data_IF_990916987944
#
_entry.id   IF_990916987944
#
_cell.length_a   1.000
_cell.length_b   1.000
_cell.length_c   1.000
_cell.angle_alpha   90.00
_cell.angle_beta   90.00
_cell.angle_gamma   90.00
#
_symmetry.space_group_name_H-M   'P 1'
#
loop_
_entity.id
_entity.type
_entity.pdbx_description
1 polymer ?
#
# COMPACT_ATOMS: atom_id res chain seq x y z
N UNK A 1 -5.64 -92.08 35.19
CA UNK A 1 -4.30 -90.92 36.18
C UNK A 1 -4.02 -89.83 35.04
N UNK A 2 -4.15 -88.80 35.72
CA UNK A 2 -4.38 -87.29 34.67
C UNK A 2 -3.20 -87.65 34.50
N UNK A 3 -2.71 -86.80 33.20
CA UNK A 3 -2.06 -86.22 32.50
C UNK A 3 -2.41 -84.49 32.05
N UNK A 4 -1.94 -83.47 32.62
CA UNK A 4 -2.15 -82.14 32.21
C UNK A 4 -1.35 -81.81 31.25
N UNK A 5 -2.34 -81.30 30.21
CA UNK A 5 -1.91 -80.25 28.72
C UNK A 5 -1.60 -79.13 29.64
N UNK A 6 -0.40 -78.73 29.04
CA UNK A 6 0.34 -77.20 29.20
C UNK A 6 -0.05 -76.62 27.81
N UNK A 7 -0.82 -75.52 27.44
CA UNK A 7 -1.16 -74.81 26.31
C UNK A 7 -0.19 -73.72 26.47
N UNK A 8 0.43 -73.36 25.31
CA UNK A 8 1.59 -71.85 24.89
C UNK A 8 0.75 -71.26 24.43
N UNK A 9 0.57 -70.14 24.93
CA UNK A 9 -0.23 -68.97 24.22
C UNK A 9 1.03 -68.04 23.61
N UNK A 10 0.40 -68.14 22.14
CA UNK A 10 1.77 -67.44 21.80
C UNK A 10 0.57 -65.63 21.49
N UNK A 11 1.36 -64.58 22.42
CA UNK A 11 1.14 -63.44 22.77
C UNK A 11 1.42 -62.71 21.22
N UNK A 12 0.69 -62.50 20.04
CA UNK A 12 0.98 -61.81 18.99
C UNK A 12 1.03 -60.04 19.17
N UNK A 13 2.36 -59.08 19.75
CA UNK A 13 2.10 -57.76 19.64
C UNK A 13 2.19 -57.24 18.49
N UNK A 14 1.02 -56.44 18.42
CA UNK A 14 0.72 -55.56 17.18
C UNK A 14 1.33 -54.34 17.54
N UNK A 15 2.42 -53.96 17.15
CA UNK A 15 3.07 -52.29 16.38
C UNK A 15 2.49 -51.15 16.19
N UNK A 16 1.73 -50.64 16.93
CA UNK A 16 1.12 -48.78 16.14
C UNK A 16 2.18 -48.63 15.91
N UNK A 17 2.13 -48.62 14.40
CA UNK A 17 2.92 -47.51 13.96
C UNK A 17 2.51 -46.22 13.79
N UNK A 18 2.25 -44.81 15.02
CA UNK A 18 1.88 -43.96 15.04
C UNK A 18 2.87 -42.62 13.91
N UNK A 19 1.87 -42.99 12.41
CA UNK A 19 2.51 -41.99 11.58
C UNK A 19 2.21 -40.65 11.89
N UNK A 20 3.21 -40.02 12.40
CA UNK A 20 3.14 -38.52 12.73
C UNK A 20 2.41 -37.31 11.42
N UNK A 21 1.49 -37.35 11.22
CA UNK A 21 0.78 -36.30 9.76
C UNK A 21 1.46 -34.80 10.11
N UNK A 22 2.68 -34.77 9.42
CA UNK A 22 3.12 -33.46 9.79
C UNK A 22 2.34 -32.60 8.74
N UNK A 23 1.44 -32.08 9.60
CA UNK A 23 0.66 -31.04 8.92
C UNK A 23 1.16 -29.93 8.50
N UNK A 24 2.01 -29.73 6.98
CA UNK A 24 2.59 -28.35 6.86
C UNK A 24 1.40 -27.15 7.13
N UNK A 25 1.17 -26.64 8.15
CA UNK A 25 0.50 -25.40 8.81
C UNK A 25 1.14 -24.25 7.03
N UNK A 26 0.38 -24.32 6.06
CA UNK A 26 0.32 -22.85 5.38
C UNK A 26 0.03 -21.62 5.67
N UNK A 27 0.32 -21.09 6.86
CA UNK A 27 0.27 -19.91 6.79
C UNK A 27 -0.24 -18.78 6.01
N UNK A 28 -1.88 -18.82 5.33
CA UNK A 28 -2.41 -18.01 4.29
C UNK A 28 -2.26 -16.42 4.67
N UNK A 29 -1.69 -16.29 3.92
CA UNK A 29 -1.63 -14.22 5.02
C UNK A 29 -2.87 -13.96 3.72
N UNK A 30 -3.75 -12.90 4.15
CA UNK A 30 -4.70 -12.38 3.49
C UNK A 30 -4.03 -10.93 2.88
N UNK A 31 -4.09 -10.83 1.93
CA UNK A 31 -3.51 -9.52 1.13
C UNK A 31 -3.95 -8.40 0.56
N UNK A 32 -3.98 -7.44 1.20
CA UNK A 32 -5.25 -6.54 0.51
C UNK A 32 -4.21 -5.48 -0.17
N UNK A 33 -4.69 -5.04 -2.11
CA UNK A 33 -4.12 -4.46 -2.84
C UNK A 33 -4.81 -3.20 -2.68
N UNK A 34 -4.15 -1.99 -2.87
CA UNK A 34 -5.14 -0.65 -3.21
C UNK A 34 -4.35 -0.42 -4.50
N UNK A 35 -5.03 0.10 -5.30
CA UNK A 35 -5.12 0.72 -6.76
C UNK A 35 -5.21 2.57 -6.82
N UNK A 36 -4.10 3.11 -6.98
CA UNK A 36 -4.36 4.33 -6.98
C UNK A 36 -3.96 5.42 -8.34
N UNK A 37 -5.43 5.97 -8.67
CA UNK A 37 -5.53 6.44 -9.45
C UNK A 37 -5.44 8.23 -9.05
N UNK A 38 -5.71 9.31 -10.34
CA UNK A 38 -5.68 10.39 -10.16
C UNK A 38 -6.72 11.10 -11.03
N UNK A 39 -6.28 11.13 -12.71
CA UNK A 39 -7.09 10.71 -13.82
C UNK A 39 -8.06 10.13 -14.80
N UNK A 40 -8.78 10.17 -15.20
CA UNK A 40 -9.43 9.02 -16.14
C UNK A 40 -9.56 9.60 -17.37
N UNK A 41 -8.44 10.08 -17.78
CA UNK A 41 -8.95 11.45 -18.69
C UNK A 41 -7.83 11.12 -20.25
N UNK A 42 -8.26 11.42 -21.30
CA UNK A 42 -6.88 11.56 -22.40
C UNK A 42 -6.18 12.78 -22.51
N UNK A 43 -7.08 13.97 -21.84
CA UNK A 43 -6.38 15.24 -22.46
C UNK A 43 -5.54 16.00 -21.27
N UNK A 44 -5.06 15.30 -20.18
CA UNK A 44 -4.42 15.47 -18.73
C UNK A 44 -3.19 14.96 -19.15
N UNK A 45 -1.55 15.32 -18.24
CA UNK A 45 -0.75 14.93 -18.24
C UNK A 45 -0.63 13.89 -17.73
N UNK A 46 -0.16 13.08 -18.81
CA UNK A 46 0.06 11.18 -19.13
C UNK A 46 0.93 10.94 -17.62
N UNK A 47 2.13 11.40 -16.53
CA UNK A 47 2.45 11.00 -15.42
C UNK A 47 1.53 10.88 -14.19
N UNK A 48 0.42 10.97 -14.28
CA UNK A 48 -0.83 10.88 -13.79
C UNK A 48 -2.10 11.00 -14.56
N UNK A 49 -2.21 10.30 -15.24
CA UNK A 49 -3.43 10.10 -15.97
C UNK A 49 -3.39 8.32 -16.68
N UNK A 50 -4.85 7.89 -16.28
CA UNK A 50 -4.72 6.88 -17.27
C UNK A 50 -5.93 7.06 -17.76
N UNK A 51 -6.44 6.15 -19.30
CA UNK A 51 -7.21 6.53 -20.40
C UNK A 51 -8.66 6.02 -19.49
N UNK A 52 -9.39 6.21 -20.25
CA UNK A 52 -10.98 5.75 -20.06
C UNK A 52 -10.89 4.12 -20.16
N UNK A 53 -10.13 4.09 -21.77
CA UNK A 53 -10.36 2.54 -21.98
C UNK A 53 -9.22 1.81 -21.18
N UNK A 54 -8.04 2.20 -20.72
CA UNK A 54 -6.80 1.57 -19.88
C UNK A 54 -7.55 1.06 -18.79
N UNK A 55 -8.81 2.26 -18.03
CA UNK A 55 -9.47 2.00 -17.12
C UNK A 55 -10.51 1.14 -16.59
N UNK A 56 -11.29 1.22 -18.00
CA UNK A 56 -11.84 -0.35 -18.09
C UNK A 56 -11.20 -1.83 -17.84
N UNK A 57 -10.36 -1.79 -19.12
CA UNK A 57 -9.60 -2.86 -19.00
C UNK A 57 -8.44 -3.12 -17.58
N UNK A 58 -8.69 -2.68 -16.65
CA UNK A 58 -8.27 -2.75 -15.75
C UNK A 58 -9.13 -3.16 -15.05
N UNK A 59 -11.01 -2.77 -15.09
CA UNK A 59 -11.60 -3.20 -14.10
C UNK A 59 -11.98 -4.71 -14.81
N UNK A 60 -12.11 -4.76 -15.87
CA UNK A 60 -12.13 -6.08 -16.59
C UNK A 60 -11.40 -7.26 -15.98
N UNK A 61 -10.30 -6.66 -16.03
CA UNK A 61 -9.14 -7.85 -15.15
C UNK A 61 -9.20 -8.06 -13.57
N UNK A 62 -9.87 -7.41 -13.27
CA UNK A 62 -9.83 -7.33 -11.73
C UNK A 62 -11.47 -8.44 -11.60
N UNK A 63 -12.30 -8.20 -12.50
CA UNK A 63 -12.95 -9.51 -12.56
C UNK A 63 -12.22 -10.91 -13.19
N UNK A 64 -11.93 -10.70 -14.28
CA UNK A 64 -10.94 -11.93 -14.56
C UNK A 64 -10.38 -12.92 -13.65
N UNK A 65 -9.63 -12.07 -13.17
CA UNK A 65 -8.60 -12.50 -12.02
C UNK A 65 -9.61 -12.98 -10.43
N UNK A 66 -10.43 -12.56 -10.56
CA UNK A 66 -11.93 -13.24 -9.53
C UNK A 66 -11.52 -12.49 -8.28
N UNK A 67 -10.79 -11.10 -7.78
CA UNK A 67 -10.94 -9.91 -6.59
C UNK A 67 -12.42 -9.53 -6.47
N UNK A 68 -12.40 -9.78 -5.54
CA UNK A 68 -13.17 -9.09 -4.83
C UNK A 68 -12.88 -7.43 -4.66
N UNK A 69 -13.66 -6.14 -4.78
CA UNK A 69 -13.47 -4.98 -4.73
C UNK A 69 -14.16 -4.72 -3.60
N UNK A 70 -13.86 -4.07 -2.29
CA UNK A 70 -13.78 -3.34 -1.11
C UNK A 70 -13.97 -2.34 -0.71
N UNK A 71 -14.85 -1.80 -0.02
CA UNK A 71 -14.39 -0.50 1.05
C UNK A 71 -12.68 -0.45 1.69
N UNK A 72 -12.20 0.56 1.07
CA UNK A 72 -10.60 0.69 1.81
C UNK A 72 -10.56 0.43 3.12
N UNK A 73 -10.98 0.61 4.05
CA UNK A 73 -11.39 0.51 5.51
C UNK A 73 -11.19 -1.32 5.81
N UNK A 74 -12.79 -1.57 5.14
CA UNK A 74 -12.75 -2.96 4.94
C UNK A 74 -11.33 -3.75 4.58
N UNK A 75 -11.17 -3.38 3.66
CA UNK A 75 -9.42 -4.18 3.04
C UNK A 75 -8.25 -3.94 4.19
N UNK A 76 -8.51 -3.05 4.47
CA UNK A 76 -7.12 -2.45 5.57
C UNK A 76 -7.54 -3.77 6.89
N UNK A 77 -8.72 -3.10 7.50
CA UNK A 77 -9.19 -3.99 9.12
C UNK A 77 -9.21 -6.14 8.49
N UNK A 78 -9.22 -6.12 7.15
CA UNK A 78 -9.37 -7.56 7.17
C UNK A 78 -7.74 -7.97 6.41
N UNK A 79 -7.08 -7.21 5.57
CA UNK A 79 -5.51 -7.32 5.56
C UNK A 79 -4.89 -7.18 6.60
N UNK A 80 -5.02 -6.93 7.90
CA UNK A 80 -4.14 -6.19 8.93
C UNK A 80 -4.39 -7.38 10.23
N UNK A 81 -5.69 -8.18 9.88
CA UNK A 81 -6.08 -8.98 10.89
C UNK A 81 -5.09 -10.17 11.06
N UNK A 82 -4.36 -10.09 12.27
CA UNK A 82 -3.69 -11.62 12.26
C UNK A 82 -3.99 -12.28 13.26
N UNK A 83 -5.52 -12.35 13.55
CA UNK A 83 -6.05 -13.57 14.27
C UNK A 83 -6.83 -14.44 13.34
N UNK A 84 -6.44 -13.97 12.45
CA UNK A 84 -7.14 -14.73 10.66
C UNK A 84 -6.20 -16.39 10.80
N UNK A 85 -6.43 -17.51 11.46
CA UNK A 85 -6.00 -18.63 11.83
C UNK A 85 -5.68 -19.42 10.05
N UNK A 86 -4.84 -19.90 10.13
CA UNK A 86 -4.74 -21.33 8.67
C UNK A 86 -5.78 -21.51 7.82
N UNK A 87 -7.03 -21.18 7.97
CA UNK A 87 -8.28 -21.81 7.35
C UNK A 87 -8.78 -21.13 6.34
N UNK A 88 -8.42 -19.20 6.63
CA UNK A 88 -8.54 -18.42 5.96
C UNK A 88 -8.59 -18.62 4.55
N UNK A 89 -8.73 -18.48 3.21
CA UNK A 89 -8.78 -18.51 2.31
C UNK A 89 -7.96 -17.60 1.77
N UNK A 90 -7.15 -17.77 0.48
CA UNK A 90 -6.24 -16.73 0.19
C UNK A 90 -7.47 -15.59 -1.01
N UNK A 91 -7.74 -14.76 -0.23
CA UNK A 91 -8.66 -14.11 -0.50
C UNK A 91 -8.17 -13.11 -1.53
N UNK A 92 -8.88 -13.18 -2.30
CA UNK A 92 -8.40 -11.63 -3.55
C UNK A 92 -9.52 -11.11 -4.05
N UNK A 93 -8.74 -9.69 -2.74
CA UNK A 93 -9.54 -8.50 -1.99
C UNK A 93 -8.67 -7.54 -2.83
N UNK A 94 -9.25 -6.31 -3.19
CA UNK A 94 -8.64 -5.49 -4.00
C UNK A 94 -9.81 -3.76 -3.55
N UNK A 95 -8.80 -2.93 -3.28
CA UNK A 95 -9.78 -1.49 -2.98
C UNK A 95 -8.75 -0.52 -4.42
N UNK A 96 -10.51 0.14 -4.62
CA UNK A 96 -9.73 1.45 -6.08
C UNK A 96 -10.01 2.69 -4.86
N UNK A 97 -8.80 3.58 -5.21
CA UNK A 97 -8.70 4.99 -4.79
C UNK A 97 -8.08 5.31 -5.94
N UNK A 98 -8.45 7.12 -5.75
CA UNK A 98 -8.17 8.28 -6.72
C UNK A 98 -7.77 9.60 -5.52
N UNK A 99 -6.77 10.31 -6.18
CA UNK A 99 -6.01 11.54 -4.89
C UNK A 99 -6.52 12.27 -5.96
N UNK A 100 -6.72 13.80 -5.35
CA UNK A 100 -6.95 15.41 -5.84
C UNK A 100 -8.41 15.28 -6.03
N UNK A 101 -9.29 14.79 -6.39
CA UNK A 101 -10.31 14.58 -6.63
C UNK A 101 -11.09 15.49 -8.18
N UNK A 102 -10.26 14.78 -8.89
CA UNK A 102 -10.41 15.59 -10.22
C UNK A 102 -11.87 15.26 -10.96
N UNK A 103 -12.36 16.31 -11.63
CA UNK A 103 -13.55 15.74 -12.62
C UNK A 103 -13.74 14.96 -13.21
N UNK A 104 -12.90 14.02 -13.84
CA UNK A 104 -12.87 12.85 -14.33
C UNK A 104 -12.95 11.56 -13.69
N UNK A 105 -12.56 11.63 -12.29
CA UNK A 105 -13.37 10.53 -11.69
C UNK A 105 -14.99 10.49 -11.34
N UNK A 106 -15.56 12.42 -11.60
CA UNK A 106 -17.19 12.01 -11.51
C UNK A 106 -17.78 11.68 -13.04
N UNK A 107 -16.53 12.21 -14.02
CA UNK A 107 -17.68 12.08 -15.48
C UNK A 107 -17.10 10.80 -16.36
N UNK A 108 -16.43 9.93 -15.49
CA UNK A 108 -15.66 8.47 -16.64
C UNK A 108 -15.62 7.81 -15.36
N UNK A 109 -14.86 7.44 -14.09
CA UNK A 109 -14.54 6.45 -13.37
C UNK A 109 -15.83 5.87 -13.14
N UNK A 110 -16.70 6.96 -11.99
CA UNK A 110 -17.83 7.03 -11.51
C UNK A 110 -18.78 6.39 -12.13
N UNK A 111 -19.60 6.52 -13.12
CA UNK A 111 -20.32 5.86 -13.76
C UNK A 111 -19.94 4.29 -14.02
N UNK A 112 -18.89 3.68 -14.44
CA UNK A 112 -18.14 2.53 -14.66
C UNK A 112 -18.37 1.84 -13.48
N UNK A 113 -17.88 2.64 -12.62
CA UNK A 113 -17.81 2.01 -10.88
C UNK A 113 -19.29 2.18 -10.00
N UNK A 114 -20.11 2.52 -10.74
CA UNK A 114 -21.51 2.74 -10.35
C UNK A 114 -22.27 1.41 -10.90
N UNK A 115 -21.94 1.37 -12.15
CA UNK A 115 -22.40 0.13 -12.74
C UNK A 115 -22.03 -1.46 -12.79
N UNK A 116 -21.11 -1.26 -11.89
CA UNK A 116 -20.33 -2.31 -11.14
C UNK A 116 -21.15 -2.78 -9.77
N UNK A 117 -21.43 -1.87 -9.12
CA UNK A 117 -21.71 -1.88 -7.69
C UNK A 117 -20.48 -1.67 -6.95
N UNK A 118 -19.73 -1.28 -6.98
CA UNK A 118 -18.06 -1.31 -6.82
C UNK A 118 -18.11 -0.06 -5.56
N UNK A 119 -17.46 -0.41 -4.77
CA UNK A 119 -17.01 0.57 -3.74
C UNK A 119 -15.71 1.11 -4.48
N UNK A 120 -15.35 2.75 -3.46
CA UNK A 120 -13.96 3.15 -4.52
C UNK A 120 -13.81 4.25 -3.11
N UNK A 121 -12.35 4.94 -2.72
CA UNK A 121 -12.66 5.96 -2.13
C UNK A 121 -11.93 6.78 -2.93
N UNK A 122 -12.13 8.46 -2.61
CA UNK A 122 -11.77 9.61 -3.33
C UNK A 122 -10.87 10.39 -2.06
N UNK A 123 -9.72 10.67 -1.90
CA UNK A 123 -8.66 11.64 -1.24
C UNK A 123 -9.23 13.59 -1.64
N UNK A 124 -9.12 14.07 -0.93
CA UNK A 124 -9.36 15.32 -0.92
C UNK A 124 -9.29 16.47 -0.30
N UNK A 125 -8.40 17.18 -1.46
CA UNK A 125 -7.42 18.02 -0.98
C UNK A 125 -8.82 19.50 -1.03
N UNK A 126 -9.05 19.76 -0.04
CA UNK A 126 -10.70 20.44 0.33
C UNK A 126 -10.30 21.75 -0.15
N UNK A 127 -9.33 22.58 0.41
CA UNK A 127 -9.56 23.90 -0.71
C UNK A 127 -9.61 24.03 -2.38
N UNK A 128 -9.44 22.57 -3.02
CA UNK A 128 -9.23 22.93 -4.61
C UNK A 128 -10.92 22.54 -4.58
N UNK A 129 -12.04 22.29 -3.54
CA UNK A 129 -12.81 22.01 -4.18
C UNK A 129 -13.99 23.62 -3.86
N UNK A 130 -13.51 23.90 -2.04
CA UNK A 130 -14.02 25.35 -2.36
C UNK A 130 -13.24 26.75 -3.06
N UNK A 131 -12.62 26.55 -3.53
CA UNK A 131 -12.17 27.70 -4.68
C UNK A 131 -12.85 27.36 -6.16
N UNK A 132 -14.26 26.54 -6.02
CA UNK A 132 -14.31 26.01 -7.56
C UNK A 132 -13.85 25.58 -8.50
N UNK A 133 -12.83 25.75 -8.49
CA UNK A 133 -11.68 25.41 -9.85
C UNK A 133 -12.20 24.32 -10.24
N UNK A 134 -12.73 24.42 -11.76
CA UNK A 134 -13.77 23.78 -13.08
C UNK A 134 -12.96 22.09 -13.20
N UNK A 135 -11.41 21.94 -12.97
CA UNK A 135 -10.92 20.72 -13.16
C UNK A 135 -11.43 19.76 -11.66
N UNK A 136 -11.56 19.72 -10.72
CA UNK A 136 -12.04 19.44 -9.61
C UNK A 136 -13.61 19.45 -9.24
N UNK A 137 -13.99 18.32 -8.65
CA UNK A 137 -15.09 18.07 -8.13
C UNK A 137 -15.66 19.13 -7.39
N UNK A 138 -17.44 19.06 -7.24
CA UNK A 138 -17.93 19.76 -6.21
C UNK A 138 -18.05 19.18 -5.33
N UNK A 139 -18.77 19.74 -4.02
CA UNK A 139 -19.21 19.11 -3.22
C UNK A 139 -20.74 18.32 -3.45
N UNK A 140 -21.39 18.53 -4.16
CA UNK A 140 -22.52 17.96 -4.32
C UNK A 140 -21.78 16.65 -5.52
N UNK A 141 -21.28 16.89 -6.24
CA UNK A 141 -21.07 15.15 -6.89
C UNK A 141 -20.10 14.35 -5.83
N UNK A 142 -19.43 14.86 -4.82
CA UNK A 142 -18.47 14.07 -3.91
C UNK A 142 -19.74 13.57 -2.58
N UNK A 143 -21.07 14.40 -2.44
CA UNK A 143 -21.99 13.70 -1.88
C UNK A 143 -22.77 12.64 -2.54
N UNK A 144 -22.83 13.04 -3.87
CA UNK A 144 -23.99 11.79 -4.77
C UNK A 144 -23.22 10.73 -5.05
N UNK A 145 -21.97 10.80 -5.01
CA UNK A 145 -20.70 9.26 -5.27
C UNK A 145 -20.58 9.10 -3.72
N UNK A 146 -20.91 9.25 -2.95
CA UNK A 146 -21.07 8.62 -1.35
C UNK A 146 -22.16 8.19 -1.14
N UNK A 147 -23.31 8.39 -1.82
CA UNK A 147 -24.74 7.57 -1.78
C UNK A 147 -24.28 6.58 -2.29
N UNK A 148 -23.59 6.48 -3.82
CA UNK A 148 -23.10 5.59 -4.35
C UNK A 148 -22.09 4.06 -4.06
N UNK A 149 -21.79 4.28 -2.44
CA UNK A 149 -20.33 3.46 -2.19
C UNK A 149 -18.94 4.10 -2.61
N UNK A 150 -19.16 5.37 -2.78
CA UNK A 150 -17.86 6.27 -2.71
C UNK A 150 -17.26 6.63 -0.66
N UNK A 151 -16.10 6.31 -0.57
CA UNK A 151 -15.58 6.82 0.54
C UNK A 151 -15.12 8.11 0.34
N UNK A 152 -15.24 9.19 0.84
CA UNK A 152 -14.43 10.34 0.36
C UNK A 152 -13.59 11.14 1.98
N UNK A 153 -12.09 10.55 1.77
CA UNK A 153 -11.44 10.70 2.63
C UNK A 153 -10.28 12.11 2.42
N UNK A 154 -9.46 12.13 3.49
CA UNK A 154 -8.45 13.50 3.52
C UNK A 154 -7.64 13.33 2.87
N UNK A 155 -7.05 14.84 2.30
CA UNK A 155 -6.19 15.18 2.14
C UNK A 155 -5.13 15.99 1.82
N UNK A 156 -5.41 16.29 2.94
CA UNK A 156 -4.88 18.08 3.17
C UNK A 156 -5.97 19.14 3.08
N UNK A 157 -5.54 20.10 3.48
CA UNK A 157 -6.92 21.01 3.16
C UNK A 157 -5.99 21.91 1.89
N UNK A 158 -5.04 22.22 1.23
CA UNK A 158 -4.23 22.92 0.32
C UNK A 158 -3.06 21.70 -0.49
N UNK A 159 -3.60 20.18 -0.48
CA UNK A 159 -2.81 19.54 -0.87
C UNK A 159 -1.03 19.92 -0.68
N UNK A 160 -0.44 20.35 0.62
CA UNK A 160 0.59 21.21 0.61
C UNK A 160 1.90 19.54 0.81
N UNK A 161 2.76 19.87 0.35
CA UNK A 161 3.97 19.08 0.86
C UNK A 161 4.48 19.34 2.12
N UNK A 162 3.86 18.43 2.67
CA UNK A 162 3.74 18.42 4.20
C UNK A 162 5.60 17.97 5.36
N UNK A 163 5.84 17.63 4.56
CA UNK A 163 7.26 17.06 5.63
C UNK A 163 8.53 18.38 4.73
N UNK A 164 7.86 19.47 4.35
CA UNK A 164 8.63 21.19 4.00
C UNK A 164 8.71 22.01 4.59
N UNK A 165 9.55 22.52 5.37
CA UNK A 165 9.12 23.39 6.52
C UNK A 165 9.44 24.68 5.67
N UNK A 166 9.07 25.79 6.24
CA UNK A 166 9.14 27.52 5.40
C UNK A 166 10.34 27.99 5.99
N UNK A 167 11.14 29.03 5.05
CA UNK A 167 11.95 29.82 5.93
C UNK A 167 12.37 29.90 7.50
N UNK A 168 12.80 29.55 8.30
CA UNK A 168 13.43 29.53 9.18
C UNK A 168 11.94 29.07 10.46
N UNK A 169 11.25 28.24 10.00
CA UNK A 169 10.17 27.48 10.17
C UNK A 169 10.82 26.74 11.73
N UNK A 170 9.88 26.98 12.92
CA UNK A 170 10.40 26.18 13.98
C UNK A 170 9.19 25.47 14.07
N UNK A 171 10.20 23.54 14.58
CA UNK A 171 9.31 22.41 14.62
C UNK A 171 7.84 22.66 15.33
N UNK A 172 7.17 23.38 16.19
CA UNK A 172 6.48 23.73 16.78
C UNK A 172 5.23 24.39 15.67
N UNK A 173 6.11 25.80 14.70
CA UNK A 173 5.19 26.10 13.91
C UNK A 173 4.68 25.31 13.09
N UNK A 174 5.42 24.50 12.64
CA UNK A 174 5.32 23.42 11.44
C UNK A 174 4.50 22.49 11.50
N UNK A 175 4.39 21.81 12.71
CA UNK A 175 3.39 20.94 13.44
C UNK A 175 1.94 21.26 13.39
N UNK A 176 1.73 22.93 13.96
CA UNK A 176 0.89 23.54 13.99
C UNK A 176 0.04 24.13 13.09
N UNK A 177 1.23 24.19 11.60
CA UNK A 177 0.36 24.32 10.21
C UNK A 177 -0.06 23.01 9.68
N UNK A 178 1.11 21.96 10.06
CA UNK A 178 0.47 20.96 9.66
C UNK A 178 -0.89 19.86 9.89
N UNK A 179 -0.96 20.27 11.37
CA UNK A 179 -2.01 19.99 12.03
C UNK A 179 -3.87 20.67 11.41
N UNK A 180 -3.37 21.91 11.53
CA UNK A 180 -4.53 22.90 10.48
C UNK A 180 -4.54 22.28 9.47
N UNK A 181 -4.01 21.87 8.14
CA UNK A 181 -4.00 21.45 7.33
C UNK A 181 -5.06 20.20 7.01
N UNK A 182 -4.73 18.91 7.97
CA UNK A 182 -5.76 18.23 8.37
C UNK A 182 -6.90 18.07 9.17
N UNK A 183 -7.23 19.51 9.97
CA UNK A 183 -8.13 19.57 10.95
C UNK A 183 -8.91 20.17 9.97
N UNK A 184 -8.60 21.31 8.96
CA UNK A 184 -9.60 21.82 8.39
C UNK A 184 -10.23 21.11 7.04
N UNK A 185 -9.36 20.52 6.58
CA UNK A 185 -10.09 19.33 5.76
C UNK A 185 -10.81 18.00 6.16
N UNK A 186 -10.58 17.64 7.37
CA UNK A 186 -11.42 16.81 8.26
C UNK A 186 -12.88 17.69 8.92
N UNK A 187 -12.86 18.86 9.35
CA UNK A 187 -13.49 19.54 9.59
C UNK A 187 -15.07 19.76 8.12
N UNK A 188 -14.62 20.39 7.15
CA UNK A 188 -15.14 20.37 5.67
C UNK A 188 -15.66 19.14 5.60
N UNK A 189 -15.34 17.90 5.41
CA UNK A 189 -15.61 16.58 5.13
C UNK A 189 -16.85 16.59 6.25
N UNK A 190 -16.60 16.52 7.24
CA UNK A 190 -17.86 16.51 8.80
C UNK A 190 -19.15 17.27 8.41
N UNK A 191 -18.64 18.64 8.11
CA UNK A 191 -19.40 19.27 7.81
C UNK A 191 -20.92 19.40 6.29
N UNK A 192 -19.96 18.41 5.09
CA UNK A 192 -20.76 17.97 4.13
C UNK A 192 -21.34 16.09 4.85
N UNK A 193 -21.11 15.77 5.81
CA UNK A 193 -20.99 14.55 6.50
C UNK A 193 -20.66 13.36 5.59
N UNK A 194 -19.56 13.63 5.40
CA UNK A 194 -18.36 12.75 4.77
C UNK A 194 -17.62 12.44 5.64
N UNK A 195 -17.38 12.20 6.76
CA UNK A 195 -16.25 11.81 8.00
C UNK A 195 -16.19 10.27 7.38
N UNK A 196 -14.37 10.72 7.49
CA UNK A 196 -13.76 9.22 7.60
C UNK A 196 -12.31 9.51 8.31
N UNK A 197 -11.54 8.38 8.77
CA UNK A 197 -10.42 8.29 9.14
C UNK A 197 -9.18 8.14 8.28
N UNK A 198 -9.51 7.55 7.12
CA UNK A 198 -8.63 7.85 5.77
C UNK A 198 -8.04 8.83 5.53
N UNK A 199 -6.71 8.91 5.52
CA UNK A 199 -5.89 9.78 4.73
C UNK A 199 -5.08 9.34 4.05
N UNK A 200 -4.46 10.37 2.76
CA UNK A 200 -3.20 10.04 1.64
C UNK A 200 -2.29 11.40 2.09
N UNK A 201 -0.84 10.89 2.02
CA UNK A 201 -0.09 11.94 1.89
C UNK A 201 0.03 12.52 0.86
N UNK A 202 -0.28 14.19 0.52
CA UNK A 202 0.10 14.50 -0.81
C UNK A 202 2.00 14.13 -1.25
N UNK A 203 1.38 14.25 -2.53
CA UNK A 203 2.86 13.56 -3.17
C UNK A 203 3.37 12.30 -2.47
N UNK A 204 2.84 11.64 -2.03
CA UNK A 204 3.19 9.97 -1.30
C UNK A 204 4.28 10.57 -0.20
N UNK A 205 4.49 12.22 0.22
CA UNK A 205 5.91 12.51 1.19
C UNK A 205 5.26 11.89 2.43
N UNK A 206 6.52 11.66 3.05
CA UNK A 206 6.16 11.22 4.75
C UNK A 206 7.62 11.31 5.53
N UNK A 207 7.58 11.50 6.68
CA UNK A 207 8.51 11.73 7.52
C UNK A 207 8.36 11.06 9.30
N UNK A 208 9.14 10.67 10.17
CA UNK A 208 8.54 10.57 10.95
C UNK A 208 7.42 11.46 11.85
N UNK A 209 7.94 12.80 11.93
CA UNK A 209 7.33 13.87 12.32
C UNK A 209 5.47 13.86 12.01
N UNK A 210 5.48 13.58 10.41
CA UNK A 210 4.19 13.47 10.07
C UNK A 210 3.52 12.26 10.14
N UNK A 211 4.03 11.53 10.41
CA UNK A 211 3.36 9.98 10.55
C UNK A 211 2.66 10.40 11.75
N UNK A 212 3.90 10.63 13.00
CA UNK A 212 3.16 10.84 14.44
C UNK A 212 1.97 11.46 14.09
N UNK A 213 2.39 13.20 13.71
CA UNK A 213 0.90 13.76 13.59
C UNK A 213 -0.04 13.15 13.14
N UNK A 214 -0.44 12.08 11.75
CA UNK A 214 -1.67 11.47 11.12
C UNK A 214 -1.74 10.36 12.58
N UNK A 215 -0.74 10.04 13.37
CA UNK A 215 -1.10 8.65 14.23
C UNK A 215 -2.10 9.73 15.68
N UNK A 216 -1.40 11.06 15.63
CA UNK A 216 -1.99 11.87 16.84
C UNK A 216 -3.58 12.27 16.76
N UNK A 217 -3.92 12.03 15.26
CA UNK A 217 -5.05 12.83 14.62
C UNK A 217 -6.24 11.42 14.66
N UNK A 218 -5.48 10.08 14.73
CA UNK A 218 -6.64 9.07 15.05
C UNK A 218 -6.60 8.61 13.32
N UNK A 219 -5.94 9.15 12.72
CA UNK A 219 -6.10 8.89 11.05
C UNK A 219 -5.13 7.49 10.90
N UNK A 220 -5.99 6.76 9.84
CA UNK A 220 -5.13 5.92 8.70
C UNK A 220 -4.35 6.18 8.03
N UNK A 221 -3.18 6.22 7.52
CA UNK A 221 -2.20 6.78 6.27
C UNK A 221 -1.94 6.04 5.02
N UNK A 222 -1.93 6.29 3.97
CA UNK A 222 -1.87 5.82 2.92
C UNK A 222 -0.45 6.63 2.05
N UNK A 223 0.73 6.17 1.61
CA UNK A 223 1.61 6.49 0.68
C UNK A 223 1.28 6.26 -0.54
N UNK A 224 2.40 6.56 -1.56
CA UNK A 224 2.46 6.07 -2.76
C UNK A 224 3.57 4.86 -3.42
N UNK A 225 4.09 4.25 -2.23
CA UNK A 225 5.15 3.24 -2.23
C UNK A 225 4.08 2.03 -2.61
N UNK A 226 4.55 1.12 -3.63
CA UNK A 226 4.32 0.24 -4.27
C UNK A 226 4.50 -0.82 -3.11
N UNK A 227 3.08 -1.84 -2.73
CA UNK A 227 2.75 -3.23 -1.88
C UNK A 227 1.52 -3.39 -2.03
N UNK A 228 1.75 -4.70 -1.12
CA UNK A 228 0.43 -5.01 -0.74
C UNK A 228 0.68 -4.96 0.93
N UNK A 229 -0.67 -4.55 1.79
CA UNK A 229 -0.88 -4.61 2.33
C UNK A 229 -1.06 -5.58 3.61
N UNK A 230 -0.42 -6.08 4.64
CA UNK A 230 -0.74 -7.28 5.51
C UNK A 230 -0.84 -6.98 6.71
N UNK A 231 -0.75 -8.39 7.86
CA UNK A 231 -0.99 -8.14 9.30
C UNK A 231 0.99 -7.40 9.74
N UNK A 232 1.51 -6.77 9.48
CA UNK A 232 3.06 -6.38 9.66
C UNK A 232 3.02 -4.82 8.77
N UNK A 233 1.90 -4.61 8.12
CA UNK A 233 2.16 -3.40 7.82
C UNK A 233 1.93 -2.18 8.68
N UNK A 234 2.64 -0.80 8.32
CA UNK A 234 2.28 0.19 9.32
C UNK A 234 0.74 1.07 8.76
N UNK A 235 -0.12 0.93 10.21
CA UNK A 235 -1.24 1.45 9.78
C UNK A 235 -1.21 3.08 9.56
N UNK A 236 -0.22 3.85 9.94
CA UNK A 236 0.55 5.03 9.34
C UNK A 236 1.26 5.90 7.94
N UNK A 237 0.82 4.81 7.43
CA UNK A 237 2.15 4.42 6.17
C UNK A 237 1.75 3.33 4.86
N UNK A 238 0.85 2.94 4.67
CA UNK A 238 -0.15 2.11 4.10
C UNK A 238 0.48 2.01 2.77
N UNK A 239 0.71 1.04 1.66
CA UNK A 239 0.95 1.11 0.49
C UNK A 239 -0.04 1.42 -0.50
N UNK A 240 0.59 1.59 -1.53
CA UNK A 240 -0.66 1.53 -2.93
C UNK A 240 0.03 1.72 -4.10
N UNK A 241 -0.68 1.08 -5.17
CA UNK A 241 -0.09 1.21 -6.32
C UNK A 241 -0.24 2.02 -7.47
N UNK A 242 0.85 2.90 -7.85
CA UNK A 242 0.19 4.48 -8.62
C UNK A 242 0.07 3.61 -10.15
N UNK A 243 -1.07 3.32 -10.91
CA UNK A 243 -1.46 3.11 -11.93
C UNK A 243 -1.78 4.78 -12.92
N UNK A 244 -0.41 5.26 -13.29
CA UNK A 244 -0.40 6.16 -14.27
C UNK A 244 0.71 6.30 -15.38
N UNK A 245 0.56 6.86 -16.55
CA UNK A 245 2.02 6.72 -17.73
C UNK A 245 2.36 5.61 -17.93
N UNK A 246 3.35 4.89 -17.50
CA UNK A 246 4.30 3.99 -17.92
C UNK A 246 3.69 2.80 -17.05
N UNK A 247 3.13 2.60 -15.83
CA UNK A 247 2.16 2.01 -15.58
C UNK A 247 1.32 1.16 -15.25
N UNK A 248 0.44 1.32 -16.39
CA UNK A 248 -0.74 1.12 -16.42
C UNK A 248 -0.41 -0.46 -17.50
N UNK A 249 0.28 -0.78 -17.80
CA UNK A 249 0.20 -2.43 -18.80
C UNK A 249 -0.25 -3.52 -18.11
N UNK A 250 -1.23 -4.08 -18.60
CA UNK A 250 -1.88 -4.82 -17.94
C UNK A 250 -1.23 -6.31 -17.62
N UNK A 251 -0.32 -6.46 -18.07
CA UNK A 251 0.97 -7.51 -17.28
C UNK A 251 1.05 -6.87 -15.99
N UNK A 252 1.66 -6.02 -16.06
CA UNK A 252 2.11 -5.10 -14.54
C UNK A 252 0.96 -5.15 -13.75
N UNK A 253 -0.16 -4.66 -14.21
CA UNK A 253 -1.46 -4.43 -13.45
C UNK A 253 -1.84 -6.23 -12.75
N UNK A 254 -1.73 -6.83 -13.84
CA UNK A 254 -1.77 -8.55 -13.30
C UNK A 254 -0.93 -8.87 -12.09
N UNK A 255 0.36 -8.68 -12.23
CA UNK A 255 1.25 -8.93 -11.30
C UNK A 255 0.82 -8.21 -10.05
N UNK A 256 0.71 -6.80 -10.01
CA UNK A 256 0.35 -5.88 -8.47
C UNK A 256 -0.71 -6.31 -8.32
N UNK A 257 -2.02 -6.93 -8.70
CA UNK A 257 -3.34 -7.44 -8.45
C UNK A 257 -3.12 -8.78 -7.58
N UNK A 258 -1.72 -9.47 -8.36
CA UNK A 258 -1.69 -11.16 -7.52
C UNK A 258 -0.31 -10.77 -6.34
N UNK A 259 0.20 -9.43 -5.80
CA UNK A 259 1.22 -9.47 -4.95
C UNK A 259 1.31 -9.43 -3.55
N UNK A 260 2.04 -9.72 -2.84
CA UNK A 260 1.87 -10.45 -1.23
C UNK A 260 2.39 -9.14 -0.37
N UNK A 261 2.34 -8.78 0.45
CA UNK A 261 3.21 -7.76 1.65
C UNK A 261 4.34 -9.12 1.75
N UNK A 262 5.39 -8.17 1.69
CA UNK A 262 6.99 -8.80 2.22
C UNK A 262 6.96 -8.59 3.83
N UNK A 263 6.93 -10.20 4.02
CA UNK A 263 7.37 -10.26 5.66
C UNK A 263 8.00 -9.52 6.44
N UNK A 264 8.30 -8.29 6.13
CA UNK A 264 9.45 -7.50 6.47
C UNK A 264 8.88 -6.83 7.93
N UNK A 265 10.04 -6.24 8.93
CA UNK A 265 9.51 -5.21 9.61
C UNK A 265 10.03 -3.81 9.23
N UNK A 266 9.01 -2.57 9.17
CA UNK A 266 9.04 -1.54 8.56
C UNK A 266 10.85 -1.00 9.09
N UNK A 267 11.87 -0.94 8.13
CA UNK A 267 12.88 -0.76 9.10
C UNK A 267 13.36 0.92 8.91
N UNK A 268 12.58 1.57 7.80
CA UNK A 268 12.99 3.28 7.49
C UNK A 268 11.86 3.84 7.58
N UNK A 269 11.45 4.74 8.50
CA UNK A 269 10.31 5.96 8.67
C UNK A 269 10.91 7.02 8.24
N UNK A 270 12.11 7.59 7.95
CA UNK A 270 12.85 8.64 7.90
C UNK A 270 13.03 8.54 6.08
N UNK A 271 12.40 8.88 5.50
CA UNK A 271 13.11 8.84 3.79
C UNK A 271 14.00 9.65 3.09
N UNK A 272 14.00 10.50 4.61
CA UNK A 272 15.19 11.51 3.64
C UNK A 272 16.63 11.58 3.74
N UNK A 273 17.33 11.32 2.21
CA UNK A 273 18.80 11.68 2.07
C UNK A 273 19.60 12.49 2.36
N UNK A 274 20.54 12.47 3.16
CA UNK A 274 21.48 13.65 3.36
C UNK A 274 22.77 13.64 3.13
N UNK A 275 23.60 13.16 3.81
CA UNK A 275 24.59 13.02 3.39
C UNK A 275 25.40 11.67 2.65
N UNK A 276 24.35 10.23 2.85
CA UNK A 276 24.85 9.34 2.05
C UNK A 276 23.84 9.04 0.77
N UNK A 277 24.45 9.70 -0.58
CA UNK A 277 23.34 9.47 -1.53
C UNK A 277 22.96 8.44 -2.26
N UNK A 278 23.63 7.31 -1.97
CA UNK A 278 23.23 5.68 -1.68
C UNK A 278 23.00 4.92 -0.70
N UNK A 279 21.95 5.52 -0.22
CA UNK A 279 21.18 4.93 0.99
C UNK A 279 20.96 3.43 1.00
N UNK A 280 21.75 2.93 1.65
CA UNK A 280 21.50 1.23 1.85
C UNK A 280 19.76 0.85 1.94
N UNK A 281 19.16 0.01 2.08
CA UNK A 281 17.74 -0.61 2.37
C UNK A 281 18.29 -1.69 3.36
N UNK A 282 17.65 -1.86 4.60
CA UNK A 282 17.80 -3.25 5.42
C UNK A 282 17.05 -3.39 5.61
N UNK A 283 16.50 -4.91 4.77
CA UNK A 283 15.18 -5.21 5.04
C UNK A 283 15.27 -6.49 6.33
N UNK A 284 14.72 -6.24 7.34
CA UNK A 284 14.61 -6.98 8.64
C UNK A 284 13.44 -8.28 8.81
N UNK A 285 13.26 -9.45 8.05
CA UNK A 285 12.25 -10.37 8.16
C UNK A 285 12.04 -11.20 9.27
N UNK A 286 10.62 -10.82 9.23
CA UNK A 286 9.95 -11.79 10.61
C UNK A 286 10.26 -13.21 10.79
N UNK A 287 10.20 -13.72 9.84
CA UNK A 287 10.56 -15.41 9.45
C UNK A 287 11.50 -16.05 8.51
N UNK A 288 12.76 -16.48 8.90
CA UNK A 288 13.48 -17.31 8.42
C UNK A 288 12.94 -17.95 7.28
N UNK A 289 11.63 -18.32 7.27
CA UNK A 289 11.61 -19.91 5.82
C UNK A 289 11.50 -19.15 4.64
N UNK A 290 11.84 -18.03 4.68
CA UNK A 290 11.81 -17.25 3.24
C UNK A 290 13.47 -18.07 2.32
N UNK A 291 13.11 -17.92 1.17
CA UNK A 291 14.82 -18.64 0.23
C UNK A 291 14.67 -16.97 0.12
N UNK A 292 15.47 -16.29 0.82
CA UNK A 292 16.19 -14.99 0.47
C UNK A 292 17.08 -14.77 -0.30
N UNK A 293 17.47 -16.02 -1.26
CA UNK A 293 18.36 -16.08 -2.54
C UNK A 293 18.22 -15.91 -3.31
N UNK A 294 16.37 -15.75 -3.98
CA UNK A 294 15.42 -15.61 -4.83
C UNK A 294 15.14 -13.74 -4.29
N UNK A 295 15.55 -13.44 -3.43
CA UNK A 295 15.31 -11.98 -3.41
C UNK A 295 15.79 -10.85 -4.52
N UNK A 296 14.99 -10.05 -4.76
CA UNK A 296 15.53 -8.75 -5.54
C UNK A 296 15.29 -7.68 -5.53
N UNK A 297 16.13 -6.83 -5.32
CA UNK A 297 15.96 -5.04 -5.06
C UNK A 297 15.88 -4.16 -6.65
N UNK A 298 15.50 -3.76 -6.81
CA UNK A 298 15.93 -2.45 -7.67
C UNK A 298 15.60 -1.11 -7.34
N UNK A 299 17.11 -0.34 -8.01
CA UNK A 299 16.85 1.06 -6.82
C UNK A 299 17.27 1.82 -8.39
N UNK A 300 18.49 3.01 -7.96
CA UNK A 300 19.23 3.37 -9.23
C UNK A 300 20.15 2.83 -9.54
N UNK A 301 20.49 2.92 -10.88
CA UNK A 301 21.26 1.85 -11.54
C UNK A 301 20.68 0.29 -12.24
N UNK A 302 19.65 0.30 -11.86
CA UNK A 302 18.90 -1.39 -12.01
C UNK A 302 18.70 -2.04 -10.68
N UNK A 303 19.61 -2.96 -11.01
CA UNK A 303 19.31 -4.77 -9.78
C UNK A 303 20.51 -3.89 -8.96
N UNK A 304 20.06 -3.98 -7.26
CA UNK A 304 20.77 -3.83 -6.58
C UNK A 304 22.03 -4.86 -5.50
N UNK A 305 22.88 -4.60 -5.24
CA UNK A 305 23.86 -5.20 -4.54
C UNK A 305 22.76 -6.28 -3.44
N UNK A 306 23.09 -7.05 -3.43
CA UNK A 306 22.32 -8.13 -2.42
C UNK A 306 23.41 -8.48 -1.03
N UNK A 307 23.57 -8.43 0.72
CA UNK A 307 24.45 -8.83 1.29
C UNK A 307 23.75 -9.37 2.63
N UNK A 308 23.48 -10.66 2.93
CA UNK A 308 22.80 -11.39 3.97
C UNK A 308 23.61 -10.81 4.86
N UNK A 309 23.21 -10.22 6.13
CA UNK A 309 23.45 -10.21 7.47
C UNK A 309 23.58 -10.59 8.59
N UNK A 310 22.46 -11.37 8.21
CA UNK A 310 21.97 -12.75 9.47
C UNK A 310 21.39 -13.64 8.60
N UNK A 311 20.32 -14.56 8.90
CA UNK A 311 19.59 -15.22 8.19
C UNK A 311 17.92 -15.02 8.20
N UNK A 312 18.28 -13.70 8.60
CA UNK A 312 16.52 -12.52 8.90
C UNK A 312 16.92 -11.34 7.97
N UNK A 313 18.47 -10.92 7.89
CA UNK A 313 18.71 -9.87 7.60
C UNK A 313 18.86 -9.62 6.52
N UNK A 314 18.40 -8.88 5.28
CA UNK A 314 19.04 -8.19 4.22
C UNK A 314 19.87 -7.09 3.83
N UNK A 315 21.12 -6.27 3.54
CA UNK A 315 21.06 -5.20 2.72
C UNK A 315 21.10 -5.12 1.95
N UNK A 316 20.70 -3.91 1.20
CA UNK A 316 20.50 -3.36 -0.03
C UNK A 316 20.87 -2.32 -0.57
N UNK A 317 21.97 -2.30 -1.70
CA UNK A 317 22.95 -1.20 -2.11
C UNK A 317 22.26 -0.87 -3.54
N UNK A 318 22.25 -0.06 -3.36
CA UNK A 318 21.93 1.02 -5.01
C UNK A 318 23.19 1.03 -5.59
N UNK A 319 23.45 0.48 -7.12
CA UNK A 319 24.51 0.49 -8.00
C UNK A 319 24.45 2.44 -8.31
N UNK A 320 23.85 3.11 -8.23
CA UNK A 320 23.71 4.46 -8.32
C UNK A 320 23.29 5.30 -7.42
N UNK A 321 23.44 6.88 -7.38
CA UNK A 321 22.69 7.57 -6.44
C UNK A 321 21.46 7.82 -6.82
N UNK A 322 20.76 7.94 -5.57
CA UNK A 322 19.41 8.54 -5.85
C UNK A 322 19.44 9.65 -6.32
N UNK A 323 18.79 10.25 -7.54
CA UNK A 323 18.26 11.33 -8.26
C UNK A 323 17.61 12.45 -7.18
N UNK A 324 17.90 13.59 -7.50
CA UNK A 324 16.95 14.58 -6.47
C UNK A 324 15.62 15.02 -7.01
N UNK A 325 14.44 14.85 -5.97
CA UNK A 325 13.46 14.46 -6.01
C UNK A 325 13.35 12.90 -5.32
N UNK A 326 12.09 12.31 -5.68
CA UNK A 326 11.64 11.12 -5.30
C UNK A 326 12.17 9.68 -5.90
N UNK A 327 12.57 8.83 -4.90
CA UNK A 327 13.61 7.93 -5.91
C UNK A 327 12.98 6.57 -5.11
N UNK A 328 12.57 5.76 -5.95
CA UNK A 328 11.96 4.19 -4.84
C UNK A 328 12.50 3.31 -5.29
N UNK A 329 12.96 2.28 -4.12
CA UNK A 329 13.67 0.97 -4.31
C UNK A 329 12.77 0.04 -4.35
N UNK A 330 12.69 -1.14 -5.14
CA UNK A 330 11.83 -1.65 -5.00
C UNK A 330 12.00 -3.45 -4.69
N UNK A 331 11.28 -4.28 -3.66
CA UNK A 331 12.29 -5.58 -4.06
C UNK A 331 10.79 -6.28 -3.49
N UNK A 332 11.01 -7.28 -4.56
CA UNK A 332 10.29 -8.65 -4.88
C UNK A 332 11.00 -10.06 -4.58
N UNK A 333 10.42 -11.41 -3.73
CA UNK A 333 10.40 -12.50 -3.75
C UNK A 333 9.10 -13.22 -4.27
N UNK A 334 9.34 -14.49 -5.00
CA UNK A 334 8.59 -14.97 -5.70
C UNK A 334 8.56 -16.03 -4.87
N UNK A 335 6.90 -16.55 -4.50
CA UNK A 335 6.09 -17.33 -4.08
C UNK A 335 4.95 -18.24 -4.89
N UNK A 336 5.07 -18.96 -5.42
CA UNK A 336 4.21 -19.49 -6.72
C UNK A 336 4.40 -18.95 -7.67
N UNK A 337 3.33 -18.74 -8.10
CA UNK A 337 2.73 -17.65 -9.38
C UNK A 337 2.62 -16.33 -8.88
N UNK A 338 3.04 -15.66 -7.45
CA UNK A 338 2.82 -14.22 -6.80
C UNK A 338 4.15 -13.63 -6.81
N UNK A 339 4.03 -12.72 -6.01
CA UNK A 339 5.62 -12.03 -5.49
C UNK A 339 4.96 -11.67 -4.21
N UNK A 340 6.11 -11.55 -3.59
CA UNK A 340 5.89 -10.53 -2.12
C UNK A 340 6.59 -9.40 -2.86
N UNK A 341 6.16 -8.02 -2.58
CA UNK A 341 6.91 -6.60 -2.80
C UNK A 341 6.42 -5.94 -1.61
N UNK A 342 7.99 -5.31 -1.42
CA UNK A 342 8.16 -4.08 -0.89
C UNK A 342 8.78 -2.75 -1.47
N UNK A 343 8.30 -1.65 -0.99
CA UNK A 343 8.73 -0.41 -1.80
C UNK A 343 9.44 0.39 -0.67
N UNK A 344 10.36 1.03 -0.66
CA UNK A 344 11.12 2.48 0.23
C UNK A 344 10.77 3.44 -0.87
N UNK A 345 9.96 4.67 -0.23
CA UNK A 345 10.76 6.24 -0.87
C UNK A 345 11.97 6.57 -0.15
N UNK A 346 12.61 7.15 -1.18
CA UNK A 346 13.87 8.29 -0.48
C UNK A 346 13.71 9.74 -1.53
N UNK A 347 13.77 10.59 -0.70
CA UNK A 347 13.67 11.82 -0.98
C UNK A 347 15.10 12.72 -0.62
N UNK A 348 15.72 13.19 -1.87
CA UNK A 348 16.65 13.94 -1.87
C UNK A 348 16.40 15.33 -2.22
N UNK A 349 16.92 16.32 -1.44
CA UNK A 349 16.93 17.72 -1.81
C UNK A 349 17.91 18.02 -2.87
N UNK A 350 18.03 19.13 -3.60
CA UNK A 350 18.88 19.82 -4.49
C UNK A 350 20.16 20.24 -3.55
N UNK A 351 21.45 20.04 -4.35
CA UNK A 351 22.77 20.37 -3.75
C UNK A 351 23.03 21.30 -2.78
N UNK A 352 22.12 22.33 -3.29
CA UNK A 352 21.65 23.91 -2.06
C UNK A 352 21.25 23.62 -1.14
N UNK A 353 20.94 22.87 -1.03
CA UNK A 353 19.63 22.06 0.15
C UNK A 353 18.17 22.43 0.33
N UNK A 354 17.83 23.26 -1.19
CA UNK A 354 16.53 23.78 -1.41
C UNK A 354 15.71 22.87 -2.30
N UNK A 355 14.54 22.61 -1.85
CA UNK A 355 13.38 21.39 -2.67
C UNK A 355 13.39 21.67 -4.57
N UNK A 356 12.83 20.33 -4.25
CA UNK A 356 13.20 20.08 -6.07
C UNK A 356 11.83 20.68 -6.29
N UNK A 357 11.41 20.98 -7.55
CA UNK A 357 10.33 21.53 -8.12
C UNK A 357 9.48 20.16 -8.99
N UNK A 358 7.96 20.60 -8.99
CA UNK A 358 7.59 19.00 -9.45
C UNK A 358 7.25 19.26 -10.99
N UNK A 359 7.28 17.80 -11.77
CA UNK A 359 7.44 18.37 -12.89
C UNK A 359 6.66 18.88 -13.27
#
# INVERSE_FOLDING_TARGET
MLGSGILHGTTFQKKLVAGALICCLTTHVDAGVVLLYHHVDEGTPAITSITPDQFNRHMDIIVAEGFTVLPLDELVKRSMDASSGPEKSDEKIVAITFDDAYRSIYTTAFPNLQARGWPFTIFVATRLIEEKNPYYLTWAQLTEMSTHGATIANHTDSHTHMIRRLDAEMADHWKGRMRRELLTAKGLLVDHGLDSNLFAYPYGEYDEETLNLVGDLGMIGFGQQSGAIGPHSNPLLLPRYPLAGVYVGEAAFREKLRSLPLPVLHPQIEPMVSDNFKPPLELSFITNTLNLSRLTCYGPGGLMALSETSSTNVLATPAEEVSVGRTRYNCTLPKGNRFYWFSQLWIRKQSDGSWYHEP
#
